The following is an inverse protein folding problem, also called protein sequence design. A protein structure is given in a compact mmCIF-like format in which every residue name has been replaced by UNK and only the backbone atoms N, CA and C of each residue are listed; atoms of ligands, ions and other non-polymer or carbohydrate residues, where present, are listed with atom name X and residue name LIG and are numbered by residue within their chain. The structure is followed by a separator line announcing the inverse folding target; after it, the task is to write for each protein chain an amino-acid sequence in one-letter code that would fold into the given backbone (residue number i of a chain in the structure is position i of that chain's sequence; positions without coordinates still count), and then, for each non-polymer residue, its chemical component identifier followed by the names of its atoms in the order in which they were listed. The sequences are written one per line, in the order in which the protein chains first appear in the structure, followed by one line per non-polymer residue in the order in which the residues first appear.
data_IF_904106060557
#
_entry.id   IF_904106060557
#
_cell.length_a   1.000
_cell.length_b   1.000
_cell.length_c   1.000
_cell.angle_alpha   90.00
_cell.angle_beta   90.00
_cell.angle_gamma   90.00
#
_symmetry.space_group_name_H-M   'P 1'
#
loop_
_entity.id
_entity.type
_entity.pdbx_description
1 polymer ?
#
# COMPACT_ATOMS: atom_id res chain seq x y z
N UNK A 1 -19.90 -7.62 2.39
CA UNK A 1 -18.79 -8.22 2.11
C UNK A 1 -17.26 -7.38 2.58
N UNK A 2 -16.52 -7.69 2.95
CA UNK A 2 -14.85 -7.27 3.76
C UNK A 2 -14.30 -7.25 2.39
N UNK A 3 -13.96 -6.52 1.95
CA UNK A 3 -12.57 -6.35 0.97
C UNK A 3 -11.56 -5.20 1.82
N UNK A 4 -10.10 -5.89 1.65
CA UNK A 4 -8.85 -5.25 2.40
C UNK A 4 -8.41 -4.96 0.61
N UNK A 5 -7.87 -4.01 0.47
CA UNK A 5 -6.99 -3.90 -0.87
C UNK A 5 -6.09 -2.63 -0.46
N UNK A 6 -4.84 -2.53 -1.44
CA UNK A 6 -3.45 -1.43 -1.32
C UNK A 6 -3.70 -0.79 -2.16
N UNK A 7 -3.38 0.51 -2.34
CA UNK A 7 -2.81 1.43 -3.68
C UNK A 7 -1.52 1.72 -3.80
N UNK A 8 -0.70 1.88 -4.38
CA UNK A 8 0.99 2.26 -4.84
C UNK A 8 0.49 3.72 -5.88
N UNK A 9 0.50 4.95 -4.95
CA UNK A 9 0.81 6.29 -5.72
C UNK A 9 2.44 6.85 -5.82
N UNK A 10 2.98 7.35 -7.33
CA UNK A 10 4.01 8.04 -7.00
C UNK A 10 3.53 9.47 -6.63
N UNK A 11 4.50 10.09 -5.79
CA UNK A 11 4.65 11.21 -5.29
C UNK A 11 5.78 12.23 -5.50
N UNK A 12 6.00 13.18 -6.35
CA UNK A 12 4.45 13.57 -7.27
C UNK A 12 4.72 12.60 -8.47
N UNK A 13 3.33 12.81 -9.35
CA UNK A 13 3.01 11.69 -10.46
C UNK A 13 3.94 11.64 -11.42
N UNK A 14 4.55 12.46 -11.89
CA UNK A 14 5.76 13.03 -13.21
C UNK A 14 7.12 12.70 -13.30
N UNK A 15 7.97 12.79 -11.82
CA UNK A 15 8.98 12.91 -11.03
C UNK A 15 9.07 12.19 -9.97
N UNK A 16 8.67 10.83 -9.88
CA UNK A 16 8.58 10.56 -8.22
C UNK A 16 9.28 10.43 -7.46
N UNK A 17 9.49 11.25 -6.24
CA UNK A 17 10.18 11.30 -4.99
C UNK A 17 10.20 10.44 -3.67
N UNK A 18 9.12 9.53 -4.55
CA UNK A 18 8.29 8.38 -3.42
C UNK A 18 7.51 7.96 -3.89
N UNK A 19 7.32 6.39 -3.74
CA UNK A 19 5.78 6.11 -3.26
C UNK A 19 4.66 5.73 -2.14
N UNK A 20 3.89 6.35 -1.97
CA UNK A 20 2.69 6.32 -1.01
C UNK A 20 1.88 5.05 -1.15
N UNK A 21 2.06 4.30 -0.04
CA UNK A 21 1.35 3.15 0.29
C UNK A 21 0.00 3.38 1.05
N UNK A 22 -1.21 3.59 0.24
CA UNK A 22 -2.23 3.29 1.36
C UNK A 22 -2.82 2.08 1.44
N UNK A 23 -3.60 1.20 2.86
CA UNK A 23 -4.03 0.59 2.95
C UNK A 23 -6.04 0.56 3.24
N UNK A 24 -6.70 -0.24 2.59
CA UNK A 24 -8.06 0.12 2.75
C UNK A 24 -8.56 -1.06 2.99
N UNK A 25 -9.76 -1.44 4.18
CA UNK A 25 -10.73 -2.07 4.28
C UNK A 25 -11.98 -1.17 4.22
N UNK A 26 -13.08 -1.84 2.94
CA UNK A 26 -14.57 -1.58 2.69
C UNK A 26 -15.39 -2.99 3.48
N UNK A 27 -16.12 -2.04 4.62
CA UNK A 27 -17.29 -2.93 4.82
C UNK A 27 -18.45 -2.12 4.52
N UNK A 28 -19.56 -2.99 4.31
CA UNK A 28 -20.36 -2.55 3.43
C UNK A 28 -20.25 -1.04 2.35
N UNK A 29 -20.92 -0.07 3.08
CA UNK A 29 -20.46 0.68 2.11
C UNK A 29 -19.99 2.38 2.81
N UNK A 30 -18.60 1.56 3.80
CA UNK A 30 -17.72 2.35 4.18
C UNK A 30 -16.22 2.12 3.19
N UNK A 31 -15.64 2.60 3.37
CA UNK A 31 -13.81 2.83 3.04
C UNK A 31 -13.46 3.83 3.92
N UNK A 32 -12.63 2.71 4.62
CA UNK A 32 -11.61 3.01 5.66
C UNK A 32 -10.10 2.67 5.51
N UNK A 33 -9.16 4.15 4.74
CA UNK A 33 -8.10 4.27 5.16
C UNK A 33 -7.33 3.55 6.66
N UNK A 34 -7.14 2.29 6.46
CA UNK A 34 -6.68 2.00 7.84
C UNK A 34 -4.62 2.29 8.00
N UNK A 35 -4.26 2.50 6.98
CA UNK A 35 -2.85 2.91 7.34
C UNK A 35 -1.99 3.54 5.86
N UNK A 36 -1.22 4.72 5.91
CA UNK A 36 -0.90 5.79 5.24
C UNK A 36 0.86 5.16 5.19
N UNK A 37 1.59 4.88 4.14
CA UNK A 37 2.95 5.17 4.52
C UNK A 37 4.17 5.46 3.33
N UNK A 38 4.78 6.41 3.66
CA UNK A 38 5.69 6.67 2.47
C UNK A 38 6.90 5.90 2.44
N UNK A 39 7.05 5.66 0.99
CA UNK A 39 8.49 4.91 0.53
C UNK A 39 9.38 5.85 -0.13
N UNK A 40 10.30 6.79 0.10
CA UNK A 40 11.30 7.94 -0.10
C UNK A 40 12.03 6.93 -1.15
N UNK A 41 12.33 7.78 -2.32
CA UNK A 41 13.40 7.53 -3.83
C UNK A 41 14.42 8.62 -3.35
N UNK A 42 15.91 7.48 -2.45
CA UNK A 42 17.03 7.94 -2.30
C UNK A 42 18.16 8.25 -3.05
N UNK A 43 17.58 7.42 -4.55
CA UNK A 43 18.98 7.76 -5.87
C UNK A 43 17.50 7.53 -7.63
N UNK A 44 17.61 8.01 -7.75
CA UNK A 44 16.88 7.33 -9.50
C UNK A 44 17.14 6.36 -9.69
N UNK A 45 18.18 5.71 -9.28
CA UNK A 45 18.92 4.14 -9.72
C UNK A 45 17.79 2.84 -9.04
N UNK A 46 17.36 3.90 -8.14
CA UNK A 46 16.15 2.59 -6.92
C UNK A 46 14.88 2.90 -7.56
N UNK A 47 14.05 3.91 -8.19
CA UNK A 47 12.95 3.85 -8.49
C UNK A 47 12.17 2.69 -8.82
N UNK A 48 12.89 1.91 -9.24
CA UNK A 48 11.66 0.43 -9.42
C UNK A 48 12.05 -0.70 -7.99
N UNK A 49 13.39 -0.33 -7.56
CA UNK A 49 13.29 -1.23 -6.58
C UNK A 49 12.40 -0.66 -5.05
N UNK A 50 12.40 0.64 -5.24
CA UNK A 50 11.02 1.25 -3.97
C UNK A 50 10.16 1.30 -4.45
N UNK A 51 9.75 1.05 -5.49
CA UNK A 51 8.22 0.47 -6.11
C UNK A 51 7.60 -0.44 -5.76
N UNK A 52 9.10 -1.52 -5.98
CA UNK A 52 8.96 -2.85 -5.71
C UNK A 52 8.35 -3.26 -4.77
N UNK A 53 9.49 -2.79 -3.30
CA UNK A 53 9.45 -2.46 -1.78
C UNK A 53 7.96 -1.87 -1.55
N UNK A 54 7.30 -0.81 -2.55
CA UNK A 54 6.41 -0.24 -1.50
C UNK A 54 4.94 -1.45 -2.06
N UNK A 55 5.14 -1.99 -3.25
CA UNK A 55 3.72 -2.82 -3.69
C UNK A 55 4.04 -4.27 -2.58
N UNK A 56 5.20 -4.64 -2.19
CA UNK A 56 5.42 -6.21 -2.10
C UNK A 56 4.65 -5.66 -0.47
N UNK A 57 5.30 -4.48 0.54
CA UNK A 57 4.60 -3.98 1.98
C UNK A 57 3.11 -4.11 1.88
N UNK A 58 2.16 -3.56 0.83
CA UNK A 58 1.08 -3.25 0.30
C UNK A 58 0.34 -5.11 0.87
N UNK A 59 1.15 -5.81 -0.40
CA UNK A 59 0.65 -7.03 -0.30
C UNK A 59 1.12 -7.59 1.06
N UNK A 60 1.86 -7.79 1.54
CA UNK A 60 1.94 -8.24 2.60
C UNK A 60 0.96 -8.12 4.36
N UNK A 61 0.89 -6.64 3.76
CA UNK A 61 0.16 -6.14 4.92
C UNK A 61 -1.29 -6.38 4.67
N UNK A 62 -2.07 -6.60 3.53
CA UNK A 62 -3.39 -7.13 3.07
C UNK A 62 -3.59 -8.41 3.54
N UNK A 63 -2.40 -9.07 3.11
CA UNK A 63 -2.08 -10.99 3.22
C UNK A 63 -2.26 -11.05 5.18
N UNK A 64 -1.77 -9.95 5.88
CA UNK A 64 -1.69 -10.21 7.63
C UNK A 64 -2.85 -10.30 7.65
N UNK A 65 -3.88 -8.80 6.92
CA UNK A 65 -5.09 -8.58 7.78
C UNK A 65 -6.06 -9.70 7.59
N UNK A 66 -5.84 -10.13 6.19
CA UNK A 66 -7.12 -11.34 5.56
C UNK A 66 -6.77 -12.32 6.37
N UNK A 67 -5.43 -12.81 6.79
CA UNK A 67 -5.13 -13.58 7.89
C UNK A 67 -5.67 -14.19 8.78
N UNK A 68 -5.90 -13.10 9.41
CA UNK A 68 -6.45 -12.56 11.10
C UNK A 68 -7.86 -12.63 10.93
N UNK A 69 -8.45 -12.49 9.86
CA UNK A 69 -10.14 -12.69 9.73
C UNK A 69 -10.14 -13.67 9.47
N UNK A 70 -10.00 -14.46 9.00
CA UNK A 70 -9.79 -15.98 8.71
C UNK A 70 -10.22 -16.68 9.73
N UNK A 71 -8.96 -16.47 11.19
CA UNK A 71 -8.22 -17.09 12.15
C UNK A 71 -9.48 -16.70 13.39
N UNK A 72 -10.64 -15.59 13.12
CA UNK A 72 -11.80 -15.80 13.94
C UNK A 72 -12.96 -16.44 13.66
#
# INVERSE_FOLDING_TARGET
MCIVFYIVNPEPPTIPKSFIVRIFKEDGNSSHCLKTVNFPISSPDRICKTQNGAKEYGRLFVREIMSKEISQ
#
